data_IF_640457589081
#
_entry.id   IF_640457589081
#
_cell.length_a   1.000
_cell.length_b   1.000
_cell.length_c   1.000
_cell.angle_alpha   90.00
_cell.angle_beta   90.00
_cell.angle_gamma   90.00
#
_symmetry.space_group_name_H-M   'P 1'
#
loop_
_entity.id
_entity.type
_entity.pdbx_description
1 polymer ?
#
# COMPACT_ATOMS: atom_id res chain seq x y z
N UNK A 1 5.61 18.36 -11.60
CA UNK A 1 5.18 19.15 -12.72
C UNK A 1 4.24 20.20 -12.24
N UNK A 2 2.81 19.39 -12.02
CA UNK A 2 1.76 20.42 -11.10
C UNK A 2 1.68 21.19 -10.02
N UNK A 3 2.54 20.43 -8.91
CA UNK A 3 2.64 20.99 -7.28
C UNK A 3 3.51 22.44 -7.65
N UNK A 4 4.13 22.39 -8.55
CA UNK A 4 5.08 23.88 -8.52
C UNK A 4 4.12 25.38 -8.85
N UNK A 5 2.75 24.76 -9.69
CA UNK A 5 1.64 26.13 -9.61
C UNK A 5 0.92 26.59 -8.86
N UNK A 6 0.97 26.00 -7.30
CA UNK A 6 0.61 25.55 -6.30
C UNK A 6 0.96 26.70 -5.69
N UNK A 7 2.41 26.82 -5.60
CA UNK A 7 3.33 28.01 -5.10
C UNK A 7 3.73 29.79 -5.64
N UNK A 8 3.06 29.17 -7.40
CA UNK A 8 3.21 30.42 -7.77
C UNK A 8 1.65 31.23 -7.60
N UNK A 9 0.90 30.35 -7.16
CA UNK A 9 -0.15 31.43 -7.10
C UNK A 9 -0.81 32.11 -5.36
N UNK A 10 -0.25 31.88 -4.92
CA UNK A 10 -0.45 31.97 -2.90
C UNK A 10 0.52 33.62 -3.20
N UNK A 11 0.06 34.57 -2.77
CA UNK A 11 0.67 35.83 -2.49
C UNK A 11 2.09 35.73 -2.37
N UNK A 12 3.00 36.34 -3.48
CA UNK A 12 4.09 36.09 -3.47
C UNK A 12 4.91 36.90 -1.77
N UNK A 13 4.30 38.14 -1.75
CA UNK A 13 4.67 38.35 -0.09
C UNK A 13 4.28 37.71 1.38
N UNK A 14 3.44 36.50 0.94
CA UNK A 14 3.22 35.89 2.26
C UNK A 14 4.14 34.70 2.28
N UNK A 15 4.80 34.43 1.17
CA UNK A 15 5.82 33.05 1.31
C UNK A 15 7.41 33.50 2.12
N UNK A 16 7.36 32.68 2.48
CA UNK A 16 8.56 32.47 3.09
C UNK A 16 9.96 32.62 1.86
N UNK A 17 10.52 33.04 1.84
CA UNK A 17 11.55 33.08 0.96
C UNK A 17 13.19 31.87 1.07
N UNK A 18 12.54 31.16 2.71
CA UNK A 18 13.53 30.22 2.67
C UNK A 18 13.22 28.96 2.21
N UNK A 19 11.35 28.72 1.95
CA UNK A 19 10.79 27.80 1.23
C UNK A 19 11.46 27.05 0.15
N UNK A 20 11.30 25.54 -0.04
CA UNK A 20 12.02 24.73 -1.13
C UNK A 20 11.16 25.45 -2.68
N UNK A 21 12.39 25.81 -3.84
CA UNK A 21 11.44 25.76 -4.56
C UNK A 21 10.74 24.56 -5.19
N UNK A 22 10.84 23.30 -4.94
CA UNK A 22 10.92 22.12 -5.30
C UNK A 22 10.43 21.47 -4.35
N UNK A 23 8.84 21.07 -4.66
CA UNK A 23 8.47 19.89 -3.81
C UNK A 23 9.09 18.43 -4.27
N UNK A 24 9.96 17.46 -2.99
CA UNK A 24 10.32 16.02 -3.47
C UNK A 24 9.33 15.14 -2.61
N UNK A 25 8.16 14.81 -4.16
CA UNK A 25 7.33 13.76 -3.51
C UNK A 25 7.98 12.15 -3.31
N UNK A 26 7.96 11.61 -2.21
CA UNK A 26 8.38 10.43 -1.97
C UNK A 26 7.33 8.79 -1.54
N UNK A 27 7.26 8.12 -2.40
CA UNK A 27 6.48 7.25 -1.68
C UNK A 27 7.20 6.40 -0.67
N UNK A 28 5.73 5.85 0.39
CA UNK A 28 6.76 5.04 1.63
C UNK A 28 5.87 4.14 1.83
N UNK A 29 6.18 2.95 1.72
CA UNK A 29 5.61 1.61 2.39
C UNK A 29 5.36 1.66 3.41
N UNK A 30 4.22 1.86 3.41
CA UNK A 30 2.81 1.83 4.97
C UNK A 30 1.57 1.37 4.22
N UNK A 31 0.78 0.55 4.71
CA UNK A 31 -0.38 -0.12 4.40
C UNK A 31 -1.19 0.94 4.93
N UNK A 32 -0.89 1.78 5.53
CA UNK A 32 -2.43 2.91 6.05
C UNK A 32 -2.07 3.84 4.75
N UNK A 33 -3.62 4.69 4.93
CA UNK A 33 -3.48 5.79 3.50
C UNK A 33 -3.35 6.93 4.00
N UNK A 34 -2.10 7.18 4.12
CA UNK A 34 -1.55 8.58 4.63
C UNK A 34 -0.53 9.45 3.31
N UNK A 35 -0.93 11.03 3.69
CA UNK A 35 -0.14 11.57 3.30
C UNK A 35 0.72 12.35 4.05
N UNK A 36 2.06 13.07 3.99
CA UNK A 36 2.23 14.07 4.99
C UNK A 36 2.93 15.26 4.42
N UNK A 37 3.59 16.37 4.66
CA UNK A 37 3.89 17.68 4.06
C UNK A 37 4.67 17.80 5.22
N UNK A 38 6.24 17.31 4.68
CA UNK A 38 7.06 17.80 5.97
C UNK A 38 7.51 19.25 6.10
N UNK A 39 8.38 19.79 7.25
CA UNK A 39 8.76 21.21 7.27
C UNK A 39 9.60 21.62 6.53
N UNK A 40 10.41 20.86 5.80
CA UNK A 40 11.65 20.72 4.57
C UNK A 40 11.33 20.65 3.23
N UNK A 41 9.75 20.99 3.04
CA UNK A 41 8.94 20.53 1.50
C UNK A 41 9.11 19.51 1.04
N UNK A 42 9.73 18.43 1.77
CA UNK A 42 9.25 17.13 1.29
C UNK A 42 8.04 16.54 1.41
N UNK A 43 7.01 15.65 0.52
CA UNK A 43 5.98 15.22 0.86
C UNK A 43 6.35 13.73 0.68
N UNK A 44 5.81 12.81 1.62
CA UNK A 44 6.02 11.47 1.62
C UNK A 44 4.22 11.33 1.21
N UNK A 45 3.88 10.24 0.78
CA UNK A 45 2.65 9.34 -0.35
C UNK A 45 2.91 7.96 0.25
N UNK A 46 1.83 7.18 1.06
CA UNK A 46 2.01 5.73 1.53
C UNK A 46 1.51 5.51 0.36
N UNK A 47 2.51 3.99 0.12
CA UNK A 47 1.51 3.12 -0.94
C UNK A 47 -0.24 2.75 -0.35
N UNK A 48 -0.15 2.90 0.61
CA UNK A 48 -1.64 2.58 1.47
C UNK A 48 -2.52 3.73 0.73
N UNK A 49 -2.22 4.96 1.25
CA UNK A 49 -3.06 5.73 0.00
C UNK A 49 -3.72 5.51 -1.07
N UNK A 50 -2.07 5.39 -2.33
CA UNK A 50 -2.71 4.81 -3.33
C UNK A 50 -3.08 3.10 -3.86
N UNK A 51 -3.20 2.78 -2.78
CA UNK A 51 -4.13 1.45 -2.84
C UNK A 51 -5.31 1.95 -2.36
N UNK A 52 -5.78 3.21 -1.72
CA UNK A 52 -7.09 2.96 -0.79
C UNK A 52 -8.07 4.64 -2.13
N UNK A 53 -7.25 5.42 -2.87
CA UNK A 53 -7.78 6.15 -4.13
C UNK A 53 -7.62 5.55 -5.30
N UNK A 54 -8.44 6.18 -6.41
CA UNK A 54 -8.81 5.74 -7.31
C UNK A 54 -8.63 6.57 -8.57
N UNK A 55 -8.16 7.18 -8.33
CA UNK A 55 -7.98 8.41 -9.56
C UNK A 55 -6.84 9.55 -9.28
N UNK A 56 -5.90 10.13 -10.38
CA UNK A 56 -4.85 10.84 -10.42
C UNK A 56 -5.78 12.27 -9.75
N UNK A 57 -6.97 12.65 -9.31
CA UNK A 57 -7.61 13.74 -9.06
C UNK A 57 -8.03 13.76 -7.46
N UNK A 58 -8.11 12.50 -7.32
CA UNK A 58 -8.14 11.80 -5.49
C UNK A 58 -6.78 12.21 -5.12
N UNK A 59 -5.40 11.79 -5.77
CA UNK A 59 -4.18 12.34 -5.27
C UNK A 59 -4.00 13.50 -5.31
N UNK A 60 -4.29 14.25 -6.33
CA UNK A 60 -4.05 15.61 -5.99
C UNK A 60 -5.09 16.52 -5.25
N UNK A 61 -5.88 16.41 -4.78
CA UNK A 61 -6.67 16.62 -4.10
C UNK A 61 -5.95 16.50 -2.35
N UNK A 62 -5.54 15.13 -2.41
CA UNK A 62 -4.70 15.09 -1.13
C UNK A 62 -3.30 15.61 -0.91
N UNK A 63 -3.15 16.11 -2.18
CA UNK A 63 -1.71 16.47 -1.99
C UNK A 63 -1.99 18.30 -2.20
N UNK A 64 -3.05 18.65 -2.53
CA UNK A 64 -3.28 20.17 -2.39
C UNK A 64 -3.70 20.17 -0.97
N UNK A 65 -4.32 19.61 -0.40
CA UNK A 65 -4.59 19.51 1.45
C UNK A 65 -3.11 19.81 2.09
N UNK A 66 -2.49 18.94 1.71
CA UNK A 66 -1.20 18.45 2.43
C UNK A 66 -0.31 20.04 2.18
N UNK A 67 -0.82 20.60 0.97
CA UNK A 67 -0.11 21.75 0.57
C UNK A 67 -0.25 23.13 1.06
N UNK A 68 -1.48 23.13 1.38
CA UNK A 68 -2.41 24.33 2.38
C UNK A 68 -1.69 23.93 3.86
N UNK A 69 -1.71 22.79 3.90
CA UNK A 69 -1.07 22.95 5.78
C UNK A 69 -0.03 23.56 6.09
N UNK A 70 1.16 22.91 5.05
CA UNK A 70 2.62 23.79 4.65
C UNK A 70 2.33 25.25 4.88
N UNK A 71 1.63 25.88 3.21
CA UNK A 71 1.44 27.13 3.26
C UNK A 71 1.11 28.07 4.49
N UNK A 72 0.31 27.58 5.16
CA UNK A 72 -0.48 28.66 6.30
C UNK A 72 0.44 28.11 7.38
N UNK A 73 1.53 27.87 7.81
CA UNK A 73 1.96 27.25 8.83
C UNK A 73 1.04 26.23 9.58
N UNK A 74 0.86 25.67 9.35
CA UNK A 74 -0.34 24.98 10.37
C UNK A 74 0.48 23.75 11.14
N UNK A 75 1.60 23.46 10.65
CA UNK A 75 2.56 22.76 11.94
C UNK A 75 3.38 23.46 12.51
N UNK A 76 3.74 24.56 12.46
CA UNK A 76 4.53 25.50 13.14
C UNK A 76 3.50 25.90 14.34
N UNK A 77 2.44 26.21 13.83
CA UNK A 77 1.38 26.27 14.96
C UNK A 77 0.75 25.50 15.84
N UNK A 78 0.99 23.97 15.75
CA UNK A 78 0.83 23.31 16.35
C UNK A 78 2.17 22.77 17.12
N UNK A 79 3.58 23.17 16.80
CA UNK A 79 4.52 23.02 17.35
C UNK A 79 4.90 23.80 18.00
N UNK A 80 4.93 23.57 19.64
CA UNK A 80 5.31 24.50 21.00
C UNK A 80 6.28 25.27 20.45
N UNK A 81 6.18 26.31 20.29
CA UNK A 81 7.74 27.42 20.00
C UNK A 81 8.43 27.63 21.18
N UNK A 82 8.62 26.72 22.04
CA UNK A 82 9.79 26.26 23.19
C UNK A 82 10.69 25.66 22.70
N UNK A 83 10.54 24.81 21.42
CA UNK A 83 11.67 24.20 21.01
C UNK A 83 12.59 24.85 20.17
N UNK A 84 13.38 24.45 20.41
CA UNK A 84 15.05 25.41 19.47
C UNK A 84 15.12 24.60 18.13
N UNK A 85 15.10 25.83 17.02
CA UNK A 85 15.40 25.54 15.98
C UNK A 85 16.05 24.22 15.56
N UNK A 86 17.20 24.12 16.19
CA UNK A 86 18.45 23.25 16.73
C UNK A 86 17.67 21.93 16.99
N UNK A 87 16.83 21.63 18.14
CA UNK A 87 16.36 20.41 17.91
C UNK A 87 15.05 19.61 16.93
N UNK A 88 14.81 21.14 16.51
CA UNK A 88 13.54 20.70 15.35
C UNK A 88 14.73 19.91 14.08
N UNK A 89 15.55 20.63 13.45
CA UNK A 89 16.24 20.25 12.62
C UNK A 89 17.32 18.77 12.71
N UNK A 90 17.60 18.61 13.85
CA UNK A 90 18.07 17.17 14.53
C UNK A 90 17.23 16.00 14.20
N UNK A 91 15.99 15.91 14.96
CA UNK A 91 14.77 15.12 14.89
C UNK A 91 14.25 14.75 13.38
N UNK A 92 14.36 15.83 12.48
CA UNK A 92 14.10 16.32 10.85
C UNK A 92 15.20 15.27 10.45
N UNK A 93 16.74 15.61 10.95
CA UNK A 93 17.70 14.83 10.20
C UNK A 93 17.32 13.46 10.65
N UNK A 94 17.25 12.38 11.84
CA UNK A 94 16.96 11.38 12.43
C UNK A 94 15.87 10.69 11.61
N UNK A 95 14.92 11.54 11.29
CA UNK A 95 13.78 10.81 10.56
C UNK A 95 13.83 10.85 8.91
N UNK A 96 14.35 12.08 8.39
CA UNK A 96 14.77 12.08 7.26
C UNK A 96 15.66 10.75 6.70
N UNK A 97 17.02 10.75 7.91
CA UNK A 97 18.17 9.42 7.78
C UNK A 97 17.14 8.20 7.83
N UNK A 98 16.62 7.79 9.10
CA UNK A 98 15.49 6.64 8.83
C UNK A 98 14.75 6.29 7.52
N UNK A 99 14.14 7.15 6.89
CA UNK A 99 13.49 7.01 6.05
C UNK A 99 14.34 6.79 4.63
N UNK A 100 15.50 7.72 4.32
CA UNK A 100 16.16 7.19 3.56
C UNK A 100 16.92 6.30 3.10
N UNK A 101 17.65 5.49 4.46
CA UNK A 101 17.88 4.07 5.03
C UNK A 101 16.36 3.02 4.25
N UNK A 102 15.77 3.35 5.13
CA UNK A 102 14.92 2.55 4.39
C UNK A 102 14.11 2.52 2.66
N UNK A 103 14.51 3.97 2.24
CA UNK A 103 14.61 4.11 0.86
C UNK A 103 15.47 3.43 -0.45
N UNK A 104 16.78 3.30 0.32
CA UNK A 104 17.70 2.58 0.08
C UNK A 104 17.49 1.19 0.03
N UNK A 105 17.10 1.04 0.83
CA UNK A 105 16.39 -0.70 0.94
C UNK A 105 15.58 -0.80 0.14
N UNK A 106 14.89 -0.42 -0.28
CA UNK A 106 13.82 0.00 -1.78
C UNK A 106 14.42 0.37 -2.92
N UNK A 107 15.61 0.17 -3.33
CA UNK A 107 16.38 0.26 -4.55
C UNK A 107 16.57 -0.91 -4.97
N UNK A 108 16.87 -1.61 -3.99
CA UNK A 108 16.50 -3.05 -4.43
C UNK A 108 15.05 -4.20 -5.11
N UNK A 109 14.32 -3.27 -4.61
CA UNK A 109 12.81 -3.90 -5.47
C UNK A 109 12.49 -2.92 -6.91
N UNK A 110 13.15 -2.37 -7.25
CA UNK A 110 13.19 -1.72 -8.38
C UNK A 110 14.02 -2.70 -9.33
N UNK A 111 14.95 -3.38 -8.83
CA UNK A 111 15.85 -4.51 -9.47
C UNK A 111 14.92 -6.10 -8.88
N UNK A 112 13.54 -5.78 -8.53
CA UNK A 112 13.45 -7.24 -8.34
C UNK A 112 12.74 -8.19 -9.16
N UNK A 113 13.22 -8.69 -9.78
CA UNK A 113 12.88 -10.18 -10.80
C UNK A 113 11.41 -10.66 -9.64
N UNK A 114 10.66 -10.92 -10.22
CA UNK A 114 8.81 -11.23 -9.91
C UNK A 114 9.17 -12.29 -9.21
N UNK A 115 10.29 -13.02 -8.42
CA UNK A 115 10.56 -14.34 -7.95
C UNK A 115 10.49 -14.82 -6.71
N UNK A 116 11.01 -13.69 -5.37
CA UNK A 116 11.29 -13.68 -4.33
C UNK A 116 9.94 -13.34 -3.71
N UNK A 117 9.27 -14.41 -2.69
CA UNK A 117 8.39 -14.20 -2.24
C UNK A 117 8.14 -13.16 -1.18
N UNK A 118 7.03 -12.82 -1.10
CA UNK A 118 6.26 -11.46 -0.34
C UNK A 118 6.84 -11.43 1.17
N UNK A 119 7.05 -12.90 1.61
CA UNK A 119 7.63 -12.63 3.36
C UNK A 119 9.08 -12.06 3.62
N UNK A 120 9.77 -12.59 3.08
CA UNK A 120 10.88 -11.16 3.18
C UNK A 120 10.26 -9.74 3.41
N UNK A 121 9.99 -9.31 2.37
CA UNK A 121 9.17 -7.59 2.22
C UNK A 121 8.51 -7.18 2.88
N UNK A 122 7.90 -8.29 3.91
CA UNK A 122 7.17 -7.77 5.08
C UNK A 122 7.46 -7.36 6.51
N UNK A 123 8.73 -8.12 6.33
CA UNK A 123 9.78 -8.02 7.84
C UNK A 123 10.19 -6.64 7.56
N UNK A 124 10.61 -5.81 6.56
CA UNK A 124 11.52 -4.66 6.38
C UNK A 124 10.58 -3.54 6.41
N UNK A 125 8.94 -3.96 6.32
CA UNK A 125 8.18 -2.96 6.09
C UNK A 125 7.64 -2.46 7.57
N UNK A 126 7.57 -3.63 8.41
CA UNK A 126 6.97 -3.32 9.78
C UNK A 126 7.78 -1.72 10.41
N UNK A 127 8.90 -1.58 10.10
CA UNK A 127 10.02 -0.73 10.71
C UNK A 127 9.60 1.02 10.46
N UNK A 128 9.53 0.78 8.85
CA UNK A 128 8.72 2.36 8.59
C UNK A 128 7.38 2.61 8.85
N UNK A 129 6.43 1.75 9.25
CA UNK A 129 5.57 1.91 9.83
C UNK A 129 4.98 2.22 11.09
N UNK A 130 6.65 1.49 11.92
CA UNK A 130 6.80 2.18 12.96
C UNK A 130 7.15 3.41 13.26
N UNK A 131 7.55 4.38 12.44
CA UNK A 131 8.36 5.33 12.23
C UNK A 131 7.37 6.18 12.67
N UNK A 132 6.19 6.52 11.38
CA UNK A 132 5.03 7.27 11.21
C UNK A 132 4.21 6.93 11.89
N UNK A 133 4.15 6.64 13.51
CA UNK A 133 2.83 6.31 14.62
C UNK A 133 2.56 7.96 14.79
N UNK A 134 1.06 7.59 15.25
CA UNK A 134 0.49 8.86 15.83
C UNK A 134 1.27 9.67 16.88
N UNK A 135 2.65 9.16 17.58
CA UNK A 135 3.23 10.05 18.55
C UNK A 135 3.93 11.15 17.65
N UNK A 136 4.71 9.99 16.67
CA UNK A 136 5.12 11.12 15.41
C UNK A 136 4.28 12.19 15.07
N UNK A 137 3.37 11.79 14.40
CA UNK A 137 3.12 12.61 13.97
C UNK A 137 2.35 14.01 14.77
N UNK A 138 2.37 13.69 16.00
CA UNK A 138 1.49 15.00 16.87
C UNK A 138 3.11 15.47 17.17
N UNK A 139 4.12 14.47 17.29
CA UNK A 139 5.48 15.48 17.94
C UNK A 139 5.49 16.65 16.65
N UNK A 140 5.37 16.22 15.38
CA UNK A 140 5.49 17.01 14.19
C UNK A 140 4.79 18.19 14.06
N UNK A 141 3.31 18.03 14.67
CA UNK A 141 2.66 18.97 14.66
C UNK A 141 1.76 19.10 13.45
N UNK A 142 1.56 17.97 13.13
CA UNK A 142 0.94 17.46 11.99
C UNK A 142 -0.78 16.83 12.35
N UNK A 143 -0.81 16.58 13.48
CA UNK A 143 -2.18 16.84 14.17
C UNK A 143 -2.98 17.73 14.47
N UNK A 144 -3.62 18.06 12.72
CA UNK A 144 -4.30 19.28 12.83
C UNK A 144 -5.64 19.09 13.81
N UNK A 145 -6.22 20.55 13.94
CA UNK A 145 -7.71 20.29 14.21
C UNK A 145 -8.64 20.35 13.39
N UNK A 146 -9.84 20.54 13.96
CA UNK A 146 -11.03 20.54 12.91
C UNK A 146 -11.08 22.01 12.03
N UNK A 147 -10.39 23.10 13.11
CA UNK A 147 -10.51 24.56 12.15
C UNK A 147 -9.30 24.49 11.08
N UNK A 148 -8.63 23.90 11.70
CA UNK A 148 -7.10 23.81 10.56
C UNK A 148 -7.79 22.44 9.47
N UNK A 149 -7.86 21.53 9.37
CA UNK A 149 -8.71 20.56 8.37
C UNK A 149 -9.79 21.34 7.73
N UNK A 150 -10.70 21.93 7.72
CA UNK A 150 -11.71 22.66 7.33
C UNK A 150 -11.38 23.66 6.41
N UNK A 151 -10.09 24.58 6.96
CA UNK A 151 -9.86 25.68 5.95
C UNK A 151 -8.66 25.04 4.95
N UNK A 152 -8.12 24.08 5.10
CA UNK A 152 -7.52 23.36 4.30
C UNK A 152 -8.29 22.77 2.95
N UNK A 153 -9.50 21.98 3.59
CA UNK A 153 -10.01 21.38 2.83
C UNK A 153 -10.93 22.24 1.76
N UNK A 154 -11.25 23.73 2.21
CA UNK A 154 -11.93 24.61 1.25
C UNK A 154 -11.23 24.98 0.10
N UNK A 155 -9.75 25.75 0.97
CA UNK A 155 -8.63 25.75 0.06
C UNK A 155 -8.43 24.91 -1.36
N UNK A 156 -7.95 23.77 -0.69
CA UNK A 156 -7.98 22.38 -1.90
C UNK A 156 -8.59 22.20 -2.68
N UNK A 157 -10.11 22.68 -2.82
CA UNK A 157 -11.14 22.32 -3.15
C UNK A 157 -11.44 23.86 -3.94
N UNK A 158 -11.26 25.11 -3.54
CA UNK A 158 -11.34 26.27 -4.41
C UNK A 158 -10.10 26.33 -5.62
N UNK A 159 -9.08 25.35 -5.17
CA UNK A 159 -8.05 25.24 -6.24
C UNK A 159 -7.66 24.44 -7.29
N UNK A 160 -8.82 23.32 -6.90
CA UNK A 160 -9.01 22.05 -7.56
C UNK A 160 -10.06 23.13 -8.33
N UNK A 161 -10.98 23.62 -8.19
CA UNK A 161 -12.21 24.15 -9.21
C UNK A 161 -11.66 24.80 -10.01
N UNK A 162 -10.34 25.81 -9.47
CA UNK A 162 -9.76 27.03 -10.60
C UNK A 162 -9.04 26.64 -11.50
N UNK A 163 -8.10 25.06 -11.36
CA UNK A 163 -7.21 24.72 -11.98
C UNK A 163 -8.36 23.65 -13.18
N UNK A 164 -9.87 23.64 -13.16
CA UNK A 164 -10.50 23.12 -13.95
C UNK A 164 -10.36 21.31 -13.59
N UNK A 165 -10.30 20.91 -12.33
CA UNK A 165 -10.07 19.88 -11.97
C UNK A 165 -11.33 19.56 -11.30
N UNK A 166 -12.15 18.15 -11.12
CA UNK A 166 -12.87 17.82 -10.54
C UNK A 166 -12.77 18.77 -8.34
N UNK A 167 -13.65 19.49 -7.96
CA UNK A 167 -13.63 20.07 -7.25
C UNK A 167 -14.26 19.13 -5.91
N UNK A 168 -14.70 18.03 -6.17
CA UNK A 168 -15.11 16.73 -5.48
C UNK A 168 -14.20 15.93 -5.11
N UNK A 169 -12.81 15.48 -5.78
CA UNK A 169 -11.84 14.93 -6.07
C UNK A 169 -11.94 14.61 -4.38
N UNK A 170 -11.68 15.62 -3.13
CA UNK A 170 -11.04 15.40 -2.11
C UNK A 170 -11.96 14.92 -1.05
N UNK A 171 -13.20 15.44 -1.55
CA UNK A 171 -14.55 14.61 -0.63
C UNK A 171 -14.54 13.04 -0.99
N UNK A 172 -14.26 12.50 -2.11
CA UNK A 172 -14.34 10.98 -2.64
C UNK A 172 -13.00 10.51 -1.94
N UNK A 173 -12.05 11.03 -1.99
CA UNK A 173 -10.91 10.75 -1.09
C UNK A 173 -10.84 10.30 0.36
N UNK A 174 -11.29 11.58 0.93
CA UNK A 174 -11.49 11.79 2.07
C UNK A 174 -12.79 10.25 2.74
N UNK A 175 -13.76 10.35 1.74
CA UNK A 175 -14.85 9.36 1.84
C UNK A 175 -13.88 7.61 2.00
N UNK A 176 -12.95 7.60 0.59
CA UNK A 176 -12.78 6.07 0.77
C UNK A 176 -11.61 6.06 1.68
N UNK A 177 -11.06 7.05 2.15
CA UNK A 177 -10.05 6.99 3.47
C UNK A 177 -10.72 6.63 4.28
N UNK A 178 -12.21 7.45 4.86
CA UNK A 178 -13.20 7.06 6.14
C UNK A 178 -13.58 5.59 6.09
N UNK A 179 -14.08 4.67 5.02
CA UNK A 179 -14.30 3.59 4.57
C UNK A 179 -13.23 2.57 5.10
N UNK A 180 -11.64 2.83 4.83
CA UNK A 180 -10.94 2.22 5.18
C UNK A 180 -10.40 2.08 6.61
N UNK A 181 -10.38 3.00 7.36
CA UNK A 181 -10.51 3.08 8.83
C UNK A 181 -11.47 2.25 9.18
N UNK A 182 -12.59 2.23 9.09
CA UNK A 182 -14.34 2.25 9.22
C UNK A 182 -14.43 0.54 9.04
N UNK A 183 -13.36 -0.49 7.72
CA UNK A 183 -13.02 -1.38 7.86
C UNK A 183 -11.73 -2.09 8.30
N UNK A 184 -11.15 -1.52 9.40
CA UNK A 184 -10.25 -1.71 9.99
C UNK A 184 -10.35 -1.56 11.52
N UNK A 185 -11.94 -0.94 11.96
CA UNK A 185 -12.70 -0.77 13.16
C UNK A 185 -11.67 0.32 14.05
N UNK A 186 -11.24 0.83 13.24
CA UNK A 186 -10.36 1.91 13.90
C UNK A 186 -10.96 3.55 14.39
N UNK A 187 -12.55 3.19 14.57
CA UNK A 187 -13.62 4.46 15.00
C UNK A 187 -12.89 5.43 15.63
N UNK A 188 -12.12 4.87 17.12
CA UNK A 188 -12.08 5.90 17.89
C UNK A 188 -10.20 6.24 18.05
N UNK A 189 -9.56 5.84 17.37
CA UNK A 189 -8.33 5.91 16.82
C UNK A 189 -8.22 7.50 16.00
N UNK A 190 -6.69 8.31 16.48
CA UNK A 190 -6.30 9.18 16.11
C UNK A 190 -5.71 8.80 14.51
N UNK A 191 -6.29 9.41 13.40
CA UNK A 191 -5.94 8.87 12.19
C UNK A 191 -5.34 10.43 11.94
N UNK A 192 -3.87 9.92 10.74
CA UNK A 192 -3.73 10.76 10.01
C UNK A 192 -4.24 12.14 9.26
N UNK A 193 -5.47 11.79 9.24
CA UNK A 193 -6.37 13.05 8.84
C UNK A 193 -7.52 13.48 9.66
N UNK A 194 -7.09 13.23 11.43
CA UNK A 194 -7.83 13.76 12.48
C UNK A 194 -8.40 12.14 12.92
N UNK A 195 -9.29 12.72 13.81
CA UNK A 195 -10.39 11.35 14.45
C UNK A 195 -11.47 10.86 13.19
N UNK A 196 -11.93 9.94 13.40
CA UNK A 196 -13.03 9.36 12.71
C UNK A 196 -14.15 10.17 12.76
N UNK A 197 -14.58 10.75 14.15
CA UNK A 197 -15.81 11.84 14.05
C UNK A 197 -15.19 13.23 13.34
N UNK A 198 -14.58 14.10 12.91
CA UNK A 198 -13.63 15.03 12.00
C UNK A 198 -14.01 14.19 10.69
N UNK A 199 -13.54 13.65 10.31
CA UNK A 199 -13.77 12.74 9.07
C UNK A 199 -14.73 13.14 9.00
N UNK A 200 -15.98 12.29 9.18
CA UNK A 200 -17.62 12.77 8.99
C UNK A 200 -17.69 14.07 9.03
N UNK A 201 -17.51 15.12 9.83
CA UNK A 201 -17.51 16.46 9.80
C UNK A 201 -17.05 17.34 8.59
N UNK A 202 -15.48 16.64 7.79
CA UNK A 202 -15.09 17.09 6.64
C UNK A 202 -15.59 16.74 5.68
N UNK A 203 -16.30 15.55 5.83
CA UNK A 203 -17.19 15.37 4.58
C UNK A 203 -18.92 15.73 4.22
N UNK A 204 -19.13 16.33 5.83
CA UNK A 204 -20.44 17.20 6.02
C UNK A 204 -20.25 18.40 5.12
N UNK A 205 -19.11 18.72 4.95
CA UNK A 205 -19.01 20.44 5.09
C UNK A 205 -18.52 20.54 3.15
N UNK A 206 -17.95 19.22 2.70
CA UNK A 206 -17.48 19.59 1.18
C UNK A 206 -18.65 18.48 0.93
N UNK A 207 -19.68 17.98 1.17
CA UNK A 207 -20.54 17.05 0.68
C UNK A 207 -20.68 15.96 0.10
N UNK A 208 -21.52 14.85 -0.30
CA UNK A 208 -21.76 14.17 -0.50
C UNK A 208 -21.12 13.57 -2.26
N UNK A 209 -20.32 13.20 -2.40
CA UNK A 209 -19.91 12.74 -4.12
C UNK A 209 -19.79 11.16 -4.43
N UNK A 210 -20.36 10.96 -5.76
CA UNK A 210 -20.20 9.55 -6.01
C UNK A 210 -18.64 9.04 -5.97
N UNK A 211 -17.68 8.08 -6.35
CA UNK A 211 -16.44 7.37 -6.28
C UNK A 211 -15.88 8.22 -7.48
N UNK A 212 -15.35 8.92 -7.41
CA UNK A 212 -14.49 8.57 -8.95
C UNK A 212 -13.14 7.73 -9.07
N UNK A 213 -13.45 7.22 -10.66
CA UNK A 213 -12.42 6.30 -11.26
C UNK A 213 -11.57 6.91 -12.02
N UNK A 214 -10.17 6.36 -12.23
CA UNK A 214 -9.36 6.77 -13.37
C UNK A 214 -8.77 5.14 -13.86
N UNK A 215 -8.55 4.63 -14.94
CA UNK A 215 -8.90 3.02 -15.50
C UNK A 215 -6.71 3.58 -15.58
N UNK A 216 -6.51 4.40 -16.07
CA UNK A 216 -5.19 4.70 -16.11
C UNK A 216 -4.53 4.99 -14.91
N UNK A 217 -5.06 5.23 -14.00
CA UNK A 217 -4.38 5.41 -12.55
C UNK A 217 -4.50 3.87 -11.59
N UNK A 218 -5.17 2.99 -11.30
CA UNK A 218 -5.63 1.87 -11.60
C UNK A 218 -4.77 0.81 -11.90
N UNK A 219 -4.16 1.50 -13.52
CA UNK A 219 -3.28 0.42 -13.93
C UNK A 219 -1.81 0.80 -13.50
N UNK A 220 -1.60 1.91 -13.36
CA UNK A 220 -0.50 2.71 -12.59
C UNK A 220 0.04 2.20 -11.38
N UNK A 221 -1.36 1.94 -10.67
CA UNK A 221 -1.16 1.47 -8.89
C UNK A 221 -1.25 -0.02 -8.60
N UNK A 222 -1.80 -0.69 -9.98
CA UNK A 222 -1.94 -2.24 -9.53
C UNK A 222 -0.88 -3.35 -8.88
N UNK A 223 0.33 -2.31 -9.63
CA UNK A 223 1.29 -3.54 -8.77
C UNK A 223 1.78 -3.40 -7.19
N UNK A 224 1.15 -1.71 -6.71
CA UNK A 224 1.73 -1.43 -5.31
C UNK A 224 0.44 -2.24 -4.78
N UNK A 225 -0.67 -2.16 -5.32
CA UNK A 225 -2.09 -2.56 -4.84
C UNK A 225 -1.56 -4.53 -4.75
N UNK A 226 -1.29 -5.13 -5.61
CA UNK A 226 -0.59 -6.48 -5.27
C UNK A 226 0.16 -6.46 -4.24
N UNK A 227 1.42 -5.65 -4.19
CA UNK A 227 2.51 -5.50 -3.04
C UNK A 227 1.92 -5.82 -1.73
N UNK A 228 0.75 -4.14 -1.79
CA UNK A 228 0.29 -4.16 0.20
C UNK A 228 -0.60 -5.72 0.36
N UNK A 229 -1.42 -6.11 -0.82
CA UNK A 229 -2.04 -7.41 -0.33
C UNK A 229 -1.14 -8.01 -0.23
N UNK A 230 0.17 -8.35 -0.70
CA UNK A 230 1.07 -9.82 -0.23
C UNK A 230 1.60 -9.26 1.04
N UNK A 231 1.76 -7.97 1.29
CA UNK A 231 2.04 -7.86 2.81
C UNK A 231 0.51 -8.39 4.02
N UNK A 232 -0.51 -7.55 3.45
CA UNK A 232 -1.36 -7.59 4.31
C UNK A 232 -1.55 -9.32 4.49
N UNK A 233 -1.40 -10.27 3.61
CA UNK A 233 -1.41 -12.05 3.67
C UNK A 233 -0.23 -12.06 4.69
N UNK A 234 1.09 -11.88 4.47
CA UNK A 234 2.25 -12.17 5.23
C UNK A 234 1.76 -11.64 6.53
N UNK A 235 1.24 -10.39 7.52
CA UNK A 235 0.61 -9.96 8.42
C UNK A 235 -0.44 -10.88 8.80
N UNK A 236 -1.08 -11.63 8.62
CA UNK A 236 -2.39 -12.72 8.80
C UNK A 236 -3.50 -12.32 8.37
N UNK A 237 -3.61 -11.02 7.79
CA UNK A 237 -4.60 -9.91 7.81
C UNK A 237 -5.39 -9.76 6.56
N UNK A 238 -5.47 -11.20 6.82
CA UNK A 238 -6.00 -12.10 5.19
C UNK A 238 -7.48 -11.50 4.75
N UNK A 239 -8.40 -11.09 5.05
CA UNK A 239 -9.44 -9.96 4.60
C UNK A 239 -8.76 -8.81 3.83
N UNK A 240 -7.85 -7.88 4.65
CA UNK A 240 -7.42 -7.50 3.57
C UNK A 240 -6.70 -7.43 2.47
N UNK A 241 -6.11 -8.48 2.52
CA UNK A 241 -5.32 -8.64 1.53
C UNK A 241 -6.39 -9.20 0.18
N UNK A 242 -7.39 -10.19 0.45
CA UNK A 242 -8.70 -10.29 -0.49
C UNK A 242 -9.17 -9.04 -1.15
N UNK A 243 -9.17 -8.14 0.14
CA UNK A 243 -9.69 -7.00 -1.18
C UNK A 243 -9.16 -6.76 -1.69
N UNK A 244 -7.99 -6.29 -1.24
CA UNK A 244 -7.01 -5.26 -2.53
C UNK A 244 -6.38 -6.35 -3.58
N UNK A 245 -6.22 -7.74 -3.97
CA UNK A 245 -6.18 -8.53 -4.96
C UNK A 245 -7.66 -8.64 -5.45
N UNK A 246 -9.10 -8.61 -4.71
CA UNK A 246 -10.43 -8.71 -5.59
C UNK A 246 -10.30 -7.17 -6.10
N UNK A 247 -9.59 -5.91 -5.56
CA UNK A 247 -9.67 -4.74 -6.48
C UNK A 247 -8.98 -4.96 -7.57
N UNK A 248 -8.15 -5.12 -7.83
CA UNK A 248 -7.57 -5.57 -8.68
C UNK A 248 -8.23 -6.32 -10.18
N UNK A 249 -8.88 -7.24 -9.57
CA UNK A 249 -9.52 -8.16 -10.34
C UNK A 249 -10.67 -7.61 -10.92
N UNK A 250 -11.39 -6.25 -9.94
CA UNK A 250 -12.58 -6.14 -10.28
C UNK A 250 -11.89 -4.68 -11.28
N UNK A 251 -11.13 -4.04 -11.24
CA UNK A 251 -10.66 -2.86 -11.78
C UNK A 251 -9.82 -3.44 -13.40
N UNK A 252 -10.20 -5.00 -13.98
CA UNK A 252 -8.99 -5.48 -14.92
C UNK A 252 -7.67 -5.11 -15.24
N UNK A 253 -6.98 -5.36 -13.91
CA UNK A 253 -5.64 -4.95 -13.79
C UNK A 253 -4.09 -5.82 -13.30
N UNK A 254 -5.53 -6.84 -12.78
CA UNK A 254 -4.81 -7.89 -12.17
C UNK A 254 -3.49 -8.64 -12.37
N UNK A 255 -3.02 -8.99 -12.12
CA UNK A 255 -1.63 -9.71 -12.16
C UNK A 255 -2.26 -11.63 -11.74
N UNK A 256 -1.22 -12.47 -12.12
CA UNK A 256 -1.32 -13.99 -11.74
C UNK A 256 -1.04 -13.88 -10.33
N UNK A 257 -0.18 -12.74 -9.66
CA UNK A 257 0.18 -12.82 -8.51
C UNK A 257 -1.43 -12.55 -7.41
N UNK A 258 -2.41 -11.41 -8.05
CA UNK A 258 -3.59 -11.23 -7.20
C UNK A 258 -4.22 -12.37 -7.38
N UNK A 259 -4.51 -13.85 -8.29
CA UNK A 259 -5.32 -14.31 -8.31
C UNK A 259 -4.61 -15.43 -7.37
N UNK A 260 -3.15 -15.52 -6.96
CA UNK A 260 -2.65 -16.47 -6.06
C UNK A 260 -3.08 -15.82 -4.46
N UNK A 261 -2.18 -14.80 -4.19
CA UNK A 261 -2.41 -13.65 -2.85
C UNK A 261 -4.34 -13.99 -2.53
N UNK A 262 -5.15 -13.78 -3.78
CA UNK A 262 -6.44 -13.88 -3.07
C UNK A 262 -6.93 -15.41 -2.67
N UNK A 263 -6.57 -16.57 -3.27
CA UNK A 263 -6.40 -18.28 -3.25
C UNK A 263 -5.58 -17.99 -1.63
N UNK A 264 -4.70 -17.73 -1.65
CA UNK A 264 -4.16 -17.78 -0.17
C UNK A 264 -4.39 -17.09 1.06
N UNK A 265 -5.26 -16.02 0.83
CA UNK A 265 -6.23 -15.38 1.93
C UNK A 265 -7.75 -15.94 2.01
N UNK A 266 -8.37 -16.68 0.98
CA UNK A 266 -9.84 -17.19 1.27
C UNK A 266 -9.02 -18.41 1.88
N UNK A 267 -8.16 -19.35 1.17
CA UNK A 267 -8.10 -20.65 2.13
C UNK A 267 -7.57 -20.57 3.86
N UNK A 268 -7.14 -19.24 4.15
CA UNK A 268 -6.97 -18.92 5.43
C UNK A 268 -8.20 -18.82 6.17
N UNK A 269 -9.20 -18.36 5.71
CA UNK A 269 -10.27 -17.82 6.23
C UNK A 269 -11.46 -19.14 6.45
N UNK A 270 -11.49 -19.74 4.95
CA UNK A 270 -12.58 -20.90 5.18
C UNK A 270 -11.95 -22.38 4.58
N UNK A 271 -12.71 -22.85 5.11
CA UNK A 271 -12.41 -24.32 4.69
C UNK A 271 -13.69 -25.25 4.22
N UNK A 272 -14.82 -24.93 2.80
CA UNK A 272 -15.90 -25.54 2.32
C UNK A 272 -15.63 -26.07 1.10
N UNK A 273 -16.08 -27.26 1.03
CA UNK A 273 -15.74 -27.77 -0.42
C UNK A 273 -16.17 -26.28 -1.81
N UNK A 274 -17.38 -25.87 -1.71
CA UNK A 274 -18.05 -24.93 -2.51
C UNK A 274 -16.44 -23.35 -2.74
N UNK A 275 -15.83 -23.06 -1.24
CA UNK A 275 -14.64 -22.04 -1.45
C UNK A 275 -13.34 -22.62 -2.06
N UNK A 276 -12.91 -23.91 -1.54
CA UNK A 276 -11.84 -25.05 -2.42
C UNK A 276 -12.25 -24.95 -3.48
N UNK A 277 -13.44 -25.35 -4.61
CA UNK A 277 -13.40 -25.48 -5.82
C UNK A 277 -13.74 -23.80 -6.54
N UNK A 278 -13.86 -22.89 -6.04
CA UNK A 278 -13.74 -21.54 -6.45
C UNK A 278 -12.22 -21.16 -6.63
N UNK A 279 -11.91 -21.40 -4.95
CA UNK A 279 -10.09 -21.18 -5.46
C UNK A 279 -9.28 -22.02 -6.58
N UNK A 280 -9.85 -23.39 -6.81
CA UNK A 280 -9.02 -23.76 -8.25
C UNK A 280 -9.90 -23.04 -9.37
N UNK A 281 -10.50 -22.79 -9.55
CA UNK A 281 -11.28 -21.92 -10.57
C UNK A 281 -9.98 -20.44 -10.93
N UNK A 282 -9.82 -20.00 -9.61
CA UNK A 282 -8.87 -18.68 -9.48
C UNK A 282 -7.52 -19.39 -9.84
N UNK A 283 -6.81 -20.11 -9.69
CA UNK A 283 -5.44 -20.51 -9.85
C UNK A 283 -5.48 -20.99 -11.06
N UNK A 284 -7.05 -21.35 -11.94
CA UNK A 284 -6.60 -22.00 -13.62
C UNK A 284 -6.55 -20.20 -13.99
N UNK A 285 -7.62 -19.51 -13.63
CA UNK A 285 -6.98 -17.84 -13.94
C UNK A 285 -5.97 -17.52 -13.99
N UNK A 286 -5.32 -17.64 -13.22
CA UNK A 286 -4.09 -17.21 -12.61
C UNK A 286 -2.99 -17.83 -13.86
N UNK A 287 -3.25 -18.98 -14.04
CA UNK A 287 -2.07 -19.81 -15.50
C UNK A 287 -2.69 -18.78 -16.43
N UNK A 288 -4.11 -19.01 -16.99
CA UNK A 288 -4.39 -18.38 -18.16
C UNK A 288 -3.15 -16.75 -18.18
N UNK A 289 -3.31 -16.29 -17.52
CA UNK A 289 -3.00 -15.05 -17.45
C UNK A 289 -1.29 -14.73 -17.31
N UNK A 290 -0.77 -15.70 -16.40
CA UNK A 290 0.50 -15.66 -16.37
C UNK A 290 1.51 -15.63 -17.24
N UNK A 291 2.15 -14.63 -17.22
CA UNK A 291 3.41 -14.33 -18.54
C UNK A 291 4.55 -14.86 -18.10
N UNK A 292 5.63 -15.30 -17.13
CA UNK A 292 6.54 -16.48 -16.72
C UNK A 292 6.09 -17.19 -16.17
N UNK A 293 6.92 -18.60 -15.69
CA UNK A 293 6.39 -19.39 -14.64
C UNK A 293 6.49 -18.54 -13.16
N UNK A 294 5.28 -18.95 -12.59
CA UNK A 294 4.53 -18.93 -11.14
C UNK A 294 4.88 -20.07 -10.50
N UNK A 295 6.10 -20.52 -9.76
CA UNK A 295 5.41 -21.62 -8.73
C UNK A 295 5.09 -21.58 -7.46
N UNK A 296 4.09 -20.69 -7.08
CA UNK A 296 3.27 -20.46 -6.46
C UNK A 296 1.73 -21.28 -6.56
N UNK A 297 1.90 -20.96 -7.62
CA UNK A 297 0.19 -21.70 -8.47
C UNK A 297 0.17 -23.14 -8.11
N UNK A 298 1.24 -23.80 -8.65
CA UNK A 298 1.53 -25.17 -8.11
C UNK A 298 1.35 -25.38 -7.00
N UNK A 299 2.07 -24.75 -6.02
CA UNK A 299 2.04 -24.99 -5.00
C UNK A 299 0.41 -24.69 -4.29
N UNK A 300 -0.14 -23.64 -4.54
CA UNK A 300 -1.58 -23.40 -3.94
C UNK A 300 -2.56 -24.63 -4.53
N UNK A 301 -2.33 -24.88 -5.94
CA UNK A 301 -2.84 -26.21 -6.46
C UNK A 301 -2.89 -27.32 -5.73
N UNK A 302 -1.35 -27.56 -5.37
CA UNK A 302 -1.36 -28.94 -4.23
C UNK A 302 -2.23 -28.82 -2.99
N UNK A 303 -1.76 -27.42 -2.47
CA UNK A 303 -2.18 -27.52 -0.94
C UNK A 303 -3.85 -27.95 -1.14
N UNK A 304 -4.76 -27.14 -1.97
CA UNK A 304 -6.09 -27.36 -2.87
C UNK A 304 -6.36 -28.68 -2.90
N UNK A 305 -6.03 -29.58 -3.49
CA UNK A 305 -6.12 -31.00 -3.61
C UNK A 305 -5.93 -31.56 -2.78
N UNK A 306 -5.02 -31.37 -1.71
CA UNK A 306 -4.55 -32.03 -0.09
C UNK A 306 -5.96 -31.49 0.66
N UNK A 307 -6.64 -30.63 0.63
CA UNK A 307 -7.40 -29.99 1.08
C UNK A 307 -8.71 -30.48 1.06
N UNK A 308 -9.15 -30.95 -0.38
CA UNK A 308 -9.65 -31.41 -0.78
C UNK A 308 -10.25 -33.22 -1.06
N UNK A 309 -8.98 -33.91 -0.11
CA UNK A 309 -8.87 -35.14 -0.08
C UNK A 309 -8.84 -35.59 -1.48
N UNK A 310 -7.91 -35.19 -2.90
CA UNK A 310 -7.72 -35.36 -3.61
C UNK A 310 -6.53 -36.18 -3.60
N UNK A 311 -6.06 -36.70 -3.00
CA UNK A 311 -4.63 -37.18 -2.56
C UNK A 311 -3.65 -37.89 -3.79
N UNK A 312 -4.23 -38.72 -4.76
CA UNK A 312 -3.51 -39.29 -5.74
C UNK A 312 -2.93 -38.21 -6.91
N UNK A 313 -3.95 -37.22 -7.26
CA UNK A 313 -4.09 -35.93 -7.93
C UNK A 313 -2.87 -35.21 -7.33
N UNK A 314 -2.49 -35.19 -6.05
CA UNK A 314 -1.66 -33.96 -5.22
C UNK A 314 -0.62 -34.42 -5.23
N UNK A 315 -0.17 -36.04 -5.02
CA UNK A 315 1.02 -36.57 -5.58
C UNK A 315 1.71 -36.45 -6.83
N UNK A 316 0.88 -36.35 -8.03
CA UNK A 316 0.58 -35.92 -9.25
C UNK A 316 1.55 -34.90 -9.61
N UNK A 317 0.97 -34.10 -8.86
CA UNK A 317 1.39 -32.62 -9.26
C UNK A 317 2.38 -32.02 -8.21
N UNK A 318 2.61 -33.09 -7.13
CA UNK A 318 3.71 -32.47 -6.77
C UNK A 318 4.95 -33.37 -6.90
N UNK A 319 4.94 -34.30 -7.86
CA UNK A 319 6.01 -34.95 -8.82
C UNK A 319 6.30 -33.87 -9.54
N UNK A 320 5.17 -33.13 -10.35
CA UNK A 320 5.65 -32.13 -11.42
C UNK A 320 6.39 -31.02 -10.84
N UNK A 321 5.70 -30.58 -9.54
CA UNK A 321 6.47 -29.41 -8.84
C UNK A 321 7.88 -29.68 -8.35
N UNK A 322 8.11 -30.90 -7.93
CA UNK A 322 9.43 -30.84 -7.70
C UNK A 322 10.49 -31.05 -9.07
N UNK A 323 9.84 -31.56 -9.91
CA UNK A 323 10.49 -31.11 -11.63
C UNK A 323 10.86 -29.93 -12.02
N UNK A 324 10.06 -28.76 -11.86
CA UNK A 324 9.97 -27.45 -12.34
C UNK A 324 10.59 -27.01 -10.95
N UNK A 325 11.21 -27.27 -9.82
CA UNK A 325 12.27 -26.90 -8.74
C UNK A 325 13.43 -27.15 -9.44
N UNK A 326 13.23 -28.56 -9.30
CA UNK A 326 14.63 -29.13 -10.10
C UNK A 326 15.37 -28.12 -11.56
N UNK A 327 14.70 -28.06 -12.32
CA UNK A 327 14.96 -27.70 -13.73
C UNK A 327 15.30 -25.61 -13.33
N UNK A 328 14.11 -25.21 -12.82
CA UNK A 328 14.64 -23.73 -11.70
C UNK A 328 15.73 -23.66 -11.39
N UNK A 329 16.47 -24.28 -10.25
CA UNK A 329 17.33 -24.25 -9.46
C UNK A 329 18.70 -24.79 -10.74
N UNK A 330 18.28 -25.03 -11.87
CA UNK A 330 19.95 -25.22 -13.47
C UNK A 330 19.93 -24.47 -13.88
N UNK A 331 18.68 -23.41 -14.26
CA UNK A 331 18.59 -22.58 -15.32
C UNK A 331 19.18 -21.05 -14.68
N UNK A 332 18.80 -21.39 -13.29
CA UNK A 332 18.93 -19.41 -12.82
C UNK A 332 20.45 -19.51 -12.14
N UNK A 333 21.18 -18.57 -13.19
CA UNK A 333 22.26 -18.11 -11.88
C UNK A 333 21.59 -17.70 -10.61
N UNK A 334 21.30 -17.96 -9.60
CA UNK A 334 20.86 -17.49 -8.18
C UNK A 334 21.19 -16.96 -7.26
N UNK A 335 21.19 -16.03 -6.47
CA UNK A 335 21.85 -15.44 -5.14
C UNK A 335 21.62 -16.68 -3.79
N UNK A 336 22.16 -16.23 -3.09
CA UNK A 336 21.85 -16.95 -1.86
C UNK A 336 20.46 -16.94 -1.28
N UNK A 337 19.59 -16.23 -1.38
CA UNK A 337 18.48 -16.93 -0.78
C UNK A 337 17.59 -17.16 -1.67
N UNK A 338 17.78 -16.88 -3.18
CA UNK A 338 16.36 -18.09 -3.59
C UNK A 338 17.25 -19.36 -3.69
N UNK A 339 18.73 -19.40 -3.70
CA UNK A 339 18.85 -20.88 -3.61
C UNK A 339 18.47 -21.64 -2.32
N UNK A 340 18.31 -20.65 -0.97
CA UNK A 340 18.07 -21.23 0.29
C UNK A 340 16.39 -21.49 0.26
N UNK A 341 15.53 -20.60 -0.86
CA UNK A 341 14.13 -20.90 -0.91
C UNK A 341 14.15 -21.97 -1.29
N UNK A 342 14.88 -22.02 -2.36
CA UNK A 342 14.29 -23.48 -3.25
C UNK A 342 14.54 -24.54 -2.85
N UNK A 343 15.82 -24.63 -1.72
CA UNK A 343 16.45 -25.61 -1.00
C UNK A 343 14.83 -26.21 -0.10
N UNK A 344 14.09 -24.86 0.48
CA UNK A 344 13.35 -25.33 2.05
C UNK A 344 12.09 -25.53 0.53
N UNK A 345 11.46 -25.15 -0.61
CA UNK A 345 10.28 -25.64 -0.84
C UNK A 345 10.78 -27.16 -1.45
N UNK A 346 12.37 -28.21 -1.90
CA UNK A 346 12.46 -29.39 -2.36
C UNK A 346 12.29 -29.86 -1.40
N UNK A 347 12.80 -29.35 -0.26
CA UNK A 347 12.22 -30.35 1.09
C UNK A 347 11.21 -30.24 1.57
N UNK A 348 9.97 -29.58 1.30
CA UNK A 348 8.71 -29.08 1.35
C UNK A 348 8.42 -30.12 0.72
N UNK A 349 8.31 -30.19 -0.44
CA UNK A 349 7.49 -30.93 -1.39
C UNK A 349 8.00 -32.42 -1.27
N UNK A 350 9.07 -32.81 -0.95
CA UNK A 350 9.48 -34.42 -1.24
C UNK A 350 8.96 -34.61 0.66
N UNK A 351 8.92 -34.18 1.03
CA UNK A 351 8.14 -34.13 2.91
C UNK A 351 6.55 -34.81 2.25
N UNK A 352 5.93 -33.47 1.76
CA UNK A 352 4.38 -33.80 1.61
C UNK A 352 4.45 -35.19 0.73
N UNK A 353 5.35 -35.34 -0.74
CA UNK A 353 5.24 -36.60 -1.42
C UNK A 353 5.42 -38.38 -0.71
N UNK A 354 6.35 -38.01 0.40
CA UNK A 354 6.25 -39.04 1.30
C UNK A 354 5.28 -39.42 2.33
N UNK A 355 4.58 -38.47 3.16
CA UNK A 355 3.43 -38.18 3.56
C UNK A 355 2.13 -38.95 2.93
N UNK A 356 1.93 -38.05 1.48
CA UNK A 356 0.82 -39.38 0.71
C UNK A 356 1.18 -40.60 0.13
N UNK A 357 2.01 -40.71 -0.20
CA UNK A 357 2.50 -42.42 -0.37
C UNK A 357 2.65 -43.12 0.93
N UNK A 358 2.12 -42.67 1.48
CA UNK A 358 1.92 -43.85 3.12
C UNK A 358 0.56 -43.47 3.45
N UNK A 359 -0.49 -43.09 2.82
CA UNK A 359 -1.31 -43.06 3.23
C UNK A 359 -2.66 -43.97 1.84
#
# INVERSE_FOLDING_TARGET
FRSQAIFAKVNPGEIDTNRPERLNVRIIQSPEPDAYMLPNGAMLVSTGLLCTIDSEEELEAIIANEMVHFILDHQVDNVSRAETRAKRAAFWADVLGTVAMAADDTNWMYGYDERVGAIELAASIGTIAALINVRTVNRLGMDYNSKQELQADRIARDYLAFKGMNPNALSSAINKIKEFYGSVHRYDNLTRYGSYGLLKERLAKLGETESIHSHMFEKMTSDIVTFNAAMYQGDKRYKMAEQLAQKNIDNRVASDHDYVILVKARMAQENTPESNEACMKLLEKAREIATARNLDINKQEILLLMRMNKQAKAADKLREYLDLLAEYKQQNDMNTQESEWIGEELDWASKMLSKISLL
#
